data_IF_443596988514
#
_entry.id   IF_443596988514
#
_cell.length_a   1.000
_cell.length_b   1.000
_cell.length_c   1.000
_cell.angle_alpha   90.00
_cell.angle_beta   90.00
_cell.angle_gamma   90.00
#
_symmetry.space_group_name_H-M   'P 1'
#
loop_
_entity.id
_entity.type
_entity.pdbx_description
1 polymer ?
#
# COMPACT_ATOMS: atom_id res chain seq x y z
N UNK A 1 4.22 49.97 -2.30
CA UNK A 1 3.29 48.45 -2.69
C UNK A 1 3.70 47.54 -1.18
N UNK A 2 2.42 47.85 -0.47
CA UNK A 2 2.60 47.16 1.23
C UNK A 2 3.70 45.67 1.03
N UNK A 3 4.78 45.34 1.38
CA UNK A 3 5.36 43.80 1.51
C UNK A 3 4.13 42.79 1.99
N UNK A 4 3.67 41.98 1.83
CA UNK A 4 2.97 40.91 2.25
C UNK A 4 3.87 40.21 3.40
N UNK A 5 3.51 40.40 4.46
CA UNK A 5 4.15 39.81 5.43
C UNK A 5 3.90 38.16 5.40
N UNK A 6 3.96 37.12 5.13
CA UNK A 6 3.28 35.68 5.49
C UNK A 6 3.22 35.70 6.90
N UNK A 7 4.03 36.12 7.94
CA UNK A 7 4.33 35.79 9.22
C UNK A 7 2.95 35.90 10.01
N UNK A 8 1.95 37.08 9.39
CA UNK A 8 0.85 37.18 10.20
C UNK A 8 -0.50 36.38 9.58
N UNK A 9 -0.29 35.63 8.82
CA UNK A 9 -1.39 34.99 8.21
C UNK A 9 -1.13 33.25 8.21
N UNK A 10 0.19 33.21 8.61
CA UNK A 10 0.45 31.07 8.89
C UNK A 10 0.38 31.09 10.46
N UNK A 11 -0.10 30.28 9.87
CA UNK A 11 -0.29 29.28 11.47
C UNK A 11 0.62 29.07 12.26
N UNK A 12 1.17 29.34 13.40
CA UNK A 12 2.08 28.86 14.23
C UNK A 12 2.56 27.28 13.93
N UNK A 13 3.42 27.08 13.26
CA UNK A 13 4.13 26.16 12.57
C UNK A 13 5.21 25.86 14.01
N UNK A 14 4.59 24.42 14.65
CA UNK A 14 5.58 24.00 15.41
C UNK A 14 7.00 24.18 15.54
N UNK A 15 7.10 25.08 16.76
CA UNK A 15 8.81 25.14 16.55
C UNK A 15 9.33 25.40 18.07
N UNK A 16 10.38 24.65 18.24
CA UNK A 16 11.14 24.08 18.80
C UNK A 16 12.52 25.65 18.98
N UNK A 17 12.54 27.21 19.31
CA UNK A 17 13.14 28.08 18.66
C UNK A 17 13.22 27.91 17.26
N UNK A 18 14.27 27.99 16.57
CA UNK A 18 13.89 28.13 15.24
C UNK A 18 13.62 26.71 14.05
N UNK A 19 13.63 26.04 15.00
CA UNK A 19 13.81 24.27 14.21
C UNK A 19 12.48 23.75 14.14
N UNK A 20 12.05 23.56 12.44
CA UNK A 20 10.24 22.47 12.54
C UNK A 20 10.45 21.64 13.32
N UNK A 21 9.78 21.30 14.47
CA UNK A 21 9.40 19.97 14.88
C UNK A 21 8.28 19.28 14.53
N UNK A 22 8.22 19.30 12.72
CA UNK A 22 7.15 18.66 12.29
C UNK A 22 6.92 17.09 12.40
N UNK A 23 8.02 16.88 12.31
CA UNK A 23 8.31 15.18 12.72
C UNK A 23 9.60 14.62 13.52
N UNK A 24 8.56 15.05 14.97
CA UNK A 24 8.94 15.18 16.08
C UNK A 24 8.56 13.65 16.93
N UNK A 25 9.51 12.92 17.47
CA UNK A 25 9.28 12.24 17.98
C UNK A 25 8.11 11.74 18.50
N UNK A 26 7.75 12.56 19.12
CA UNK A 26 6.15 12.53 19.83
C UNK A 26 5.12 12.47 18.87
N UNK A 27 5.18 13.42 17.65
CA UNK A 27 4.31 13.70 16.59
C UNK A 27 4.21 12.08 15.89
N UNK A 28 4.91 11.58 15.53
CA UNK A 28 5.32 10.38 14.97
C UNK A 28 5.08 9.14 15.85
N UNK A 29 5.01 9.46 16.95
CA UNK A 29 4.13 8.34 17.78
C UNK A 29 2.66 8.20 17.74
N UNK A 30 2.37 9.81 17.64
CA UNK A 30 0.78 9.69 17.71
C UNK A 30 0.17 9.69 16.49
N UNK A 31 1.01 10.05 15.18
CA UNK A 31 0.83 8.98 13.95
C UNK A 31 0.59 7.53 13.72
N UNK A 32 1.70 7.06 14.42
CA UNK A 32 1.47 5.45 14.13
C UNK A 32 0.20 5.02 15.23
N UNK A 33 -0.24 6.03 16.28
CA UNK A 33 -1.19 5.37 17.15
C UNK A 33 -2.39 5.72 16.70
N UNK A 34 -2.55 6.81 16.16
CA UNK A 34 -3.72 6.91 14.97
C UNK A 34 -3.81 6.11 13.78
N UNK A 35 -3.08 6.03 12.85
CA UNK A 35 -2.86 4.79 12.25
C UNK A 35 -3.33 2.82 12.52
N UNK A 36 -3.00 3.15 14.05
CA UNK A 36 -3.58 1.74 14.43
C UNK A 36 -4.42 1.71 15.05
N UNK A 37 -4.95 2.61 15.69
CA UNK A 37 -6.67 2.98 16.13
C UNK A 37 -7.45 3.08 14.35
N UNK A 38 -7.01 3.29 13.43
CA UNK A 38 -7.58 3.35 12.32
C UNK A 38 -7.87 2.15 11.50
N UNK A 39 -7.24 1.21 12.06
CA UNK A 39 -7.10 -0.28 11.38
C UNK A 39 -8.44 -1.02 11.75
N UNK A 40 -8.95 -1.42 10.92
CA UNK A 40 -10.44 -1.94 11.19
C UNK A 40 -10.24 -3.36 10.69
N UNK A 41 -10.71 -4.42 11.72
CA UNK A 41 -10.40 -5.89 11.87
C UNK A 41 -12.18 -6.10 10.99
N UNK A 42 -12.47 -6.89 9.53
CA UNK A 42 -13.52 -7.13 9.20
C UNK A 42 -13.78 -8.50 9.61
N UNK A 43 -12.80 -9.35 9.28
CA UNK A 43 -13.38 -10.83 9.53
C UNK A 43 -12.60 -11.43 10.49
N UNK A 44 -12.49 -12.17 10.95
CA UNK A 44 -11.43 -12.90 11.96
C UNK A 44 -12.42 -14.33 12.61
N UNK A 45 -13.25 -15.20 11.82
CA UNK A 45 -13.75 -16.27 12.25
C UNK A 45 -12.98 -17.58 12.70
N UNK A 46 -11.46 -17.43 12.59
CA UNK A 46 -10.90 -18.45 13.15
C UNK A 46 -9.39 -17.96 14.04
N UNK A 47 -8.66 -18.77 14.52
CA UNK A 47 -7.65 -18.28 15.83
C UNK A 47 -6.69 -17.92 15.03
N UNK A 48 -6.53 -17.14 13.84
CA UNK A 48 -5.70 -16.91 12.95
C UNK A 48 -4.77 -15.63 13.48
N UNK A 49 -6.16 -14.49 13.98
CA UNK A 49 -5.52 -13.08 14.35
C UNK A 49 -5.56 -13.01 16.10
N UNK A 50 -4.88 -12.62 16.67
CA UNK A 50 -3.32 -12.50 16.57
C UNK A 50 -2.58 -13.59 16.11
N UNK A 51 -1.47 -13.49 15.07
CA UNK A 51 -0.41 -14.22 14.39
C UNK A 51 0.20 -14.63 16.00
N UNK A 52 0.49 -15.78 16.63
CA UNK A 52 0.54 -16.51 17.45
C UNK A 52 2.57 -16.32 17.33
N UNK A 53 3.47 -16.24 18.32
CA UNK A 53 4.96 -15.90 18.56
C UNK A 53 5.09 -17.11 17.51
N UNK A 54 6.68 -16.66 16.52
CA UNK A 54 7.11 -17.38 16.02
C UNK A 54 6.58 -18.19 14.67
N UNK A 55 5.32 -17.49 14.63
CA UNK A 55 4.75 -17.78 13.26
C UNK A 55 5.39 -17.19 11.66
N UNK A 56 5.53 -18.09 10.93
CA UNK A 56 6.21 -17.54 9.78
C UNK A 56 5.06 -17.07 8.83
N UNK A 57 5.62 -16.31 7.90
CA UNK A 57 4.25 -15.71 7.30
C UNK A 57 4.88 -15.50 5.50
N UNK A 58 4.57 -16.44 5.05
CA UNK A 58 4.44 -16.16 3.11
C UNK A 58 3.56 -14.72 3.10
N UNK A 59 3.82 -13.48 2.73
CA UNK A 59 3.74 -12.52 2.51
C UNK A 59 3.63 -12.31 0.99
N UNK A 60 2.23 -12.52 -0.11
CA UNK A 60 1.95 -12.23 -1.18
C UNK A 60 1.32 -10.95 -1.41
N UNK A 61 1.05 -10.58 -2.52
CA UNK A 61 0.71 -9.25 -3.29
C UNK A 61 1.92 -8.27 -3.19
N UNK A 62 1.61 -7.53 -4.41
CA UNK A 62 2.68 -6.49 -4.58
C UNK A 62 2.27 -5.13 -3.39
N UNK A 63 1.03 -5.41 -3.05
CA UNK A 63 0.56 -4.49 -2.08
C UNK A 63 1.46 -4.32 -1.13
N UNK A 64 2.15 -5.87 -0.67
CA UNK A 64 3.35 -5.35 0.30
C UNK A 64 4.35 -4.24 0.44
N UNK A 65 5.08 -4.44 -0.57
CA UNK A 65 5.82 -3.04 -1.14
C UNK A 65 5.24 -1.75 -2.47
N UNK A 66 4.20 -2.23 -2.76
CA UNK A 66 3.71 -1.01 -3.21
C UNK A 66 2.78 -0.43 -2.27
N UNK A 67 3.03 -0.28 -1.07
CA UNK A 67 2.12 0.42 0.26
C UNK A 67 1.56 1.44 -0.04
N UNK A 68 0.67 1.72 -0.31
CA UNK A 68 -0.41 3.53 -0.88
C UNK A 68 -0.21 4.11 0.77
N UNK A 69 0.73 4.87 1.40
CA UNK A 69 1.00 5.40 1.91
C UNK A 69 -0.53 6.89 2.80
N UNK A 70 -1.19 7.35 1.53
CA UNK A 70 -1.74 8.29 1.54
C UNK A 70 -2.10 8.40 0.29
N UNK A 71 -3.05 9.64 -0.45
CA UNK A 71 -3.78 9.74 -1.47
C UNK A 71 -2.66 10.62 -2.43
N UNK A 72 -3.06 11.02 -3.18
CA UNK A 72 -2.27 12.06 -4.47
C UNK A 72 -2.31 13.45 -4.04
N UNK A 73 -1.90 14.33 -4.73
CA UNK A 73 -2.48 15.77 -4.62
C UNK A 73 -1.22 16.60 -3.45
N UNK A 74 -2.51 17.31 -2.97
CA UNK A 74 -2.10 18.05 -1.51
C UNK A 74 -2.00 17.02 -0.50
N UNK A 75 -2.65 15.81 -0.71
CA UNK A 75 -2.16 15.02 0.48
C UNK A 75 -0.87 14.33 0.36
N UNK A 76 -0.50 14.35 -1.16
CA UNK A 76 1.34 13.71 -1.24
C UNK A 76 2.19 14.24 -0.42
N UNK A 77 2.60 14.51 0.96
CA UNK A 77 3.02 15.06 1.46
C UNK A 77 4.67 14.44 1.43
N UNK A 78 5.69 15.09 1.09
CA UNK A 78 7.38 14.85 1.27
C UNK A 78 7.41 14.25 2.29
N UNK A 79 7.87 13.38 2.85
CA UNK A 79 8.33 12.28 4.21
C UNK A 79 9.67 11.85 4.35
N UNK A 80 10.37 11.53 5.59
CA UNK A 80 11.59 11.43 5.62
C UNK A 80 11.85 9.56 5.12
N UNK A 81 10.77 8.98 5.76
CA UNK A 81 10.44 7.63 4.74
C UNK A 81 9.28 7.13 4.39
N UNK A 82 8.95 6.08 4.52
CA UNK A 82 7.43 5.15 4.02
C UNK A 82 7.68 3.92 4.67
N UNK A 83 6.62 2.97 5.45
CA UNK A 83 7.37 1.99 6.10
C UNK A 83 5.46 1.34 5.26
N UNK A 84 6.59 0.23 4.43
CA UNK A 84 5.26 -0.94 3.92
C UNK A 84 5.08 -2.04 5.02
N UNK A 85 3.81 -2.92 4.79
CA UNK A 85 3.78 -4.39 5.59
C UNK A 85 5.09 -4.90 5.93
N UNK A 86 5.74 -5.34 4.89
CA UNK A 86 7.24 -5.73 4.97
C UNK A 86 7.87 -5.72 5.95
N UNK A 87 7.95 -3.99 5.92
CA UNK A 87 9.27 -3.34 7.12
C UNK A 87 8.52 -3.07 8.41
N UNK A 88 7.24 -3.23 8.46
CA UNK A 88 6.37 -3.54 9.86
C UNK A 88 6.17 -4.71 10.63
N UNK A 89 6.28 -5.56 9.32
CA UNK A 89 6.28 -7.21 10.00
C UNK A 89 7.75 -7.90 10.42
N UNK A 90 8.88 -7.35 9.54
CA UNK A 90 10.08 -7.31 9.60
C UNK A 90 10.55 -6.62 11.16
N UNK A 91 10.14 -4.97 11.73
CA UNK A 91 10.45 -4.87 12.81
C UNK A 91 9.64 -5.12 14.14
N UNK A 92 8.29 -6.06 14.13
CA UNK A 92 8.14 -6.82 14.88
C UNK A 92 8.46 -7.87 15.08
N UNK A 93 9.59 -8.26 14.23
CA UNK A 93 10.19 -9.78 14.26
C UNK A 93 9.73 -10.95 13.95
N UNK A 94 8.33 -10.58 12.99
CA UNK A 94 7.21 -11.83 12.48
C UNK A 94 8.76 -12.30 11.03
N UNK A 95 8.84 -13.64 11.63
CA UNK A 95 9.53 -14.23 10.08
C UNK A 95 9.36 -14.39 9.26
N UNK A 96 9.78 -14.37 8.27
CA UNK A 96 9.31 -13.96 6.52
C UNK A 96 9.74 -14.54 5.52
N UNK A 97 9.36 -15.40 4.46
CA UNK A 97 9.81 -16.26 3.63
C UNK A 97 10.11 -15.41 2.72
N UNK A 98 11.19 -15.02 2.61
CA UNK A 98 12.14 -14.04 1.84
C UNK A 98 12.16 -14.04 0.70
N UNK A 99 12.00 -15.25 -0.28
CA UNK A 99 12.13 -15.96 -1.77
C UNK A 99 10.99 -14.69 -1.93
N UNK A 100 9.67 -15.23 -1.47
CA UNK A 100 8.88 -14.98 -1.91
C UNK A 100 8.73 -12.93 -1.96
N UNK A 101 9.33 -12.56 -0.79
CA UNK A 101 9.47 -11.10 -0.38
C UNK A 101 10.48 -10.47 -1.50
N UNK A 102 11.32 -11.04 -1.67
CA UNK A 102 12.14 -10.62 -2.91
C UNK A 102 11.59 -10.76 -4.34
N UNK A 103 10.80 -11.54 -4.66
CA UNK A 103 10.22 -11.42 -5.96
C UNK A 103 9.40 -10.20 -5.91
N UNK A 104 9.10 -9.89 -5.05
CA UNK A 104 7.80 -9.07 -5.62
C UNK A 104 8.13 -7.56 -4.71
N UNK A 105 9.55 -7.62 -4.19
CA UNK A 105 9.95 -6.30 -3.96
C UNK A 105 10.89 -5.79 -5.31
N UNK A 106 11.32 -7.01 -5.89
CA UNK A 106 12.52 -7.02 -7.67
C UNK A 106 11.36 -6.73 -8.44
N UNK A 107 9.95 -6.75 -8.70
CA UNK A 107 9.21 -6.30 -9.05
C UNK A 107 8.84 -5.43 -9.14
N UNK A 108 8.09 -4.82 -7.86
CA UNK A 108 7.72 -3.59 -7.24
C UNK A 108 8.86 -2.21 -7.72
N UNK A 109 9.81 -2.44 -7.22
CA UNK A 109 11.19 -1.65 -7.56
C UNK A 109 11.60 -1.35 -9.15
N UNK A 110 11.49 -2.55 -10.31
CA UNK A 110 11.43 -2.38 -11.18
C UNK A 110 10.09 -1.48 -11.85
N UNK A 111 9.29 -1.95 -11.25
CA UNK A 111 7.89 -1.05 -11.98
C UNK A 111 8.44 0.64 -11.85
N UNK A 112 8.74 0.47 -10.22
CA UNK A 112 9.26 2.11 -10.13
C UNK A 112 10.36 2.76 -10.68
N UNK A 113 11.35 2.25 -11.29
CA UNK A 113 12.28 2.50 -12.27
C UNK A 113 11.59 2.75 -13.52
N UNK A 114 10.60 1.58 -13.95
CA UNK A 114 10.35 2.34 -15.37
C UNK A 114 8.95 3.31 -15.36
N UNK A 115 8.97 4.24 -14.23
CA UNK A 115 7.97 4.84 -13.83
C UNK A 115 6.65 5.08 -13.83
N UNK A 116 6.22 3.86 -13.08
CA UNK A 116 5.50 3.59 -12.94
C UNK A 116 4.72 4.37 -11.07
N UNK A 117 3.93 4.72 -10.89
CA UNK A 117 3.28 5.23 -9.53
C UNK A 117 2.59 4.27 -8.54
N UNK A 118 2.84 4.62 -7.71
CA UNK A 118 2.19 3.88 -6.31
C UNK A 118 0.61 4.03 -6.58
N UNK A 119 0.10 2.47 -6.06
CA UNK A 119 -0.89 2.00 -6.56
C UNK A 119 -1.52 1.61 -7.68
N UNK A 120 -0.31 2.11 -9.00
CA UNK A 120 -1.26 1.94 -10.09
C UNK A 120 -0.06 1.03 -10.84
N UNK A 121 0.29 -0.06 -10.75
CA UNK A 121 1.15 -1.55 -11.27
C UNK A 121 -0.15 -2.66 -11.25
N UNK A 122 0.38 -3.37 -12.16
CA UNK A 122 -0.83 -4.45 -11.77
C UNK A 122 -0.12 -5.37 -11.26
N UNK A 123 -1.04 -6.80 -10.42
CA UNK A 123 -0.26 -7.64 -9.62
C UNK A 123 0.62 -8.37 -10.49
N UNK A 124 1.35 -8.99 -10.28
CA UNK A 124 2.76 -9.91 -11.23
C UNK A 124 2.17 -11.16 -11.54
N UNK A 125 2.19 -12.23 -12.30
CA UNK A 125 1.73 -13.54 -12.16
C UNK A 125 2.84 -14.39 -11.21
N UNK A 126 2.35 -14.64 -10.46
CA UNK A 126 3.11 -15.72 -9.41
C UNK A 126 3.07 -17.32 -10.08
N UNK A 127 4.49 -17.01 -9.93
CA UNK A 127 4.73 -18.72 -10.20
C UNK A 127 5.12 -19.73 -9.34
N UNK A 128 3.91 -21.50 -9.86
CA UNK A 128 3.35 -22.03 -8.98
C UNK A 128 4.49 -22.91 -7.88
N UNK A 129 5.79 -22.72 -8.17
CA UNK A 129 6.65 -23.37 -7.43
C UNK A 129 7.07 -22.58 -6.58
N UNK A 130 6.82 -21.24 -6.63
CA UNK A 130 7.24 -20.26 -5.42
C UNK A 130 6.29 -20.17 -4.37
N UNK A 131 5.22 -20.35 -4.80
CA UNK A 131 3.91 -20.51 -3.98
C UNK A 131 3.92 -21.80 -3.20
N UNK A 132 4.42 -22.78 -3.55
CA UNK A 132 4.76 -24.34 -3.54
C UNK A 132 6.06 -24.65 -2.07
N UNK A 133 7.14 -23.52 -2.45
CA UNK A 133 7.99 -23.38 -1.81
C UNK A 133 7.87 -22.62 -0.82
N UNK A 134 6.75 -21.77 -0.55
CA UNK A 134 6.23 -20.48 0.07
C UNK A 134 5.59 -21.34 0.99
N UNK A 135 4.82 -22.27 0.61
CA UNK A 135 3.99 -23.28 1.22
C UNK A 135 4.77 -24.32 2.26
N UNK A 136 5.49 -24.88 1.62
CA UNK A 136 6.53 -25.66 2.49
C UNK A 136 7.19 -25.15 3.95
N UNK A 137 7.52 -23.59 3.86
CA UNK A 137 8.41 -23.41 4.88
C UNK A 137 7.41 -22.16 5.09
N UNK A 138 5.99 -22.40 5.38
CA UNK A 138 6.10 -21.41 6.15
C UNK A 138 4.46 -21.68 6.59
N UNK A 139 3.89 -21.05 7.92
CA UNK A 139 2.75 -21.69 8.81
C UNK A 139 1.35 -20.86 8.03
N UNK A 140 1.75 -19.75 7.78
CA UNK A 140 0.29 -18.68 7.28
C UNK A 140 0.45 -17.95 6.23
N UNK A 141 -0.24 -17.43 5.63
CA UNK A 141 -0.01 -16.91 4.46
C UNK A 141 -1.00 -15.51 4.65
N UNK A 142 -0.15 -14.03 4.37
CA UNK A 142 -0.88 -13.08 4.64
C UNK A 142 -0.75 -12.30 2.84
N UNK A 143 -2.08 -12.08 2.44
CA UNK A 143 -2.06 -11.64 0.94
C UNK A 143 -2.52 -9.90 1.28
N UNK A 144 -2.25 -8.48 0.16
CA UNK A 144 -1.66 -7.49 0.58
C UNK A 144 -2.42 -7.24 -0.50
N UNK A 145 -3.81 -6.46 -0.92
CA UNK A 145 -4.46 -6.15 -1.90
C UNK A 145 -4.54 -4.23 -1.49
N UNK A 146 -3.76 -3.65 -2.86
CA UNK A 146 -4.00 -2.13 -2.30
C UNK A 146 -4.24 -1.87 -4.09
N UNK A 147 -5.02 -0.50 -3.52
CA UNK A 147 -5.59 0.61 -4.19
C UNK A 147 -5.65 2.21 -3.66
N UNK A 148 -5.28 2.78 -4.75
CA UNK A 148 -4.97 3.99 -4.76
C UNK A 148 -6.65 4.93 -4.57
N UNK A 149 -6.43 6.28 -3.75
CA UNK A 149 -7.22 6.75 -3.99
C UNK A 149 -6.41 8.30 -3.19
N UNK A 150 -6.77 9.61 -4.13
CA UNK A 150 -6.22 11.04 -3.87
C UNK A 150 -6.87 12.36 -4.61
N UNK A 151 -6.64 13.07 -4.09
CA UNK A 151 -7.08 14.25 -5.09
C UNK A 151 -7.45 14.17 -6.00
N UNK A 152 -8.45 14.45 -7.13
CA UNK A 152 -8.72 14.46 -8.59
C UNK A 152 -8.89 12.96 -8.78
N UNK A 153 -9.23 12.19 -7.59
CA UNK A 153 -9.09 10.46 -8.11
C UNK A 153 -10.01 9.76 -7.16
N UNK A 154 -11.37 10.21 -7.17
CA UNK A 154 -12.42 9.78 -6.70
C UNK A 154 -12.73 8.50 -7.79
N UNK A 155 -13.15 7.45 -6.46
CA UNK A 155 -13.38 6.44 -6.75
C UNK A 155 -14.27 5.64 -6.97
N UNK A 156 -14.69 5.66 -8.72
CA UNK A 156 -15.69 5.10 -9.17
C UNK A 156 -15.77 3.79 -9.56
N UNK A 157 -17.11 2.92 -9.78
CA UNK A 157 -16.99 1.48 -9.75
C UNK A 157 -16.80 1.10 -11.25
N UNK A 158 -16.90 2.43 -12.13
CA UNK A 158 -16.58 2.16 -13.88
C UNK A 158 -15.50 3.72 -13.76
N UNK A 159 -14.47 3.20 -14.51
CA UNK A 159 -13.42 4.31 -14.96
C UNK A 159 -14.36 5.19 -16.10
N UNK A 160 -14.60 6.34 -15.82
CA UNK A 160 -15.59 6.88 -16.55
C UNK A 160 -14.22 8.21 -16.24
N UNK A 161 -13.63 8.12 -17.56
CA UNK A 161 -12.58 8.93 -18.33
C UNK A 161 -13.25 9.44 -18.89
N UNK A 162 -13.54 11.35 -18.91
CA UNK A 162 -13.60 12.08 -20.30
C UNK A 162 -12.28 12.28 -21.00
N UNK A 163 -12.28 12.05 -22.11
CA UNK A 163 -11.77 12.12 -23.34
C UNK A 163 -11.09 13.67 -22.96
N UNK A 164 -11.42 14.24 -22.59
CA UNK A 164 -10.87 15.95 -23.29
C UNK A 164 -10.44 16.63 -21.70
N UNK A 165 -9.98 15.52 -20.39
CA UNK A 165 -9.90 16.31 -19.60
C UNK A 165 -8.14 17.07 -19.79
N UNK A 166 -7.87 18.48 -19.11
CA UNK A 166 -7.20 19.46 -19.85
C UNK A 166 -5.85 19.34 -19.32
N UNK A 167 -5.67 18.55 -17.99
CA UNK A 167 -4.42 18.48 -17.16
C UNK A 167 -3.52 17.05 -17.72
N UNK A 168 -2.03 17.25 -18.55
CA UNK A 168 -1.65 16.10 -19.41
C UNK A 168 -0.80 15.52 -18.52
N UNK A 169 -0.84 15.66 -17.40
CA UNK A 169 0.04 15.17 -16.38
C UNK A 169 -0.90 13.68 -15.71
N UNK A 170 -2.14 14.11 -15.62
CA UNK A 170 -3.29 13.16 -14.78
C UNK A 170 -3.54 12.66 -15.58
N UNK A 171 -3.90 12.81 -17.20
CA UNK A 171 -4.20 12.12 -18.70
C UNK A 171 -3.94 10.46 -18.47
N UNK A 172 -2.80 10.13 -18.21
CA UNK A 172 -2.16 8.93 -18.20
C UNK A 172 -1.67 8.23 -17.34
N UNK A 173 -2.63 8.52 -16.12
CA UNK A 173 -2.95 7.81 -14.90
C UNK A 173 -4.49 7.06 -15.00
N UNK A 174 -5.46 7.80 -15.31
CA UNK A 174 -6.53 7.47 -15.39
C UNK A 174 -6.69 6.30 -16.37
N UNK A 175 -5.71 6.42 -17.88
CA UNK A 175 -5.99 5.12 -19.06
C UNK A 175 -5.20 3.82 -18.16
N UNK A 176 -4.09 4.53 -17.47
CA UNK A 176 -3.17 3.72 -17.09
C UNK A 176 -4.30 2.26 -16.08
N UNK A 177 -4.78 3.11 -15.53
CA UNK A 177 -5.68 2.54 -14.62
C UNK A 177 -6.75 1.72 -14.53
N UNK A 178 -7.62 2.19 -16.01
CA UNK A 178 -8.13 1.62 -16.68
C UNK A 178 -7.64 0.60 -17.34
N UNK A 179 -6.31 0.35 -17.41
CA UNK A 179 -5.91 -0.52 -18.32
C UNK A 179 -5.24 -2.30 -17.40
N UNK A 180 -5.36 -1.32 -15.82
CA UNK A 180 -4.71 -2.47 -15.09
C UNK A 180 -5.94 -3.09 -14.04
N UNK A 181 -7.30 -1.53 -14.33
CA UNK A 181 -8.68 -1.99 -13.63
C UNK A 181 -10.63 -2.09 -14.39
N UNK A 182 -9.63 -3.17 -15.77
CA UNK A 182 -10.45 -2.72 -16.53
C UNK A 182 -12.18 -2.68 -16.14
N UNK A 183 -12.94 -3.38 -15.11
CA UNK A 183 -13.95 -3.60 -13.82
C UNK A 183 -14.33 -2.27 -13.24
N UNK A 184 -12.92 -1.21 -13.19
CA UNK A 184 -12.74 -0.96 -11.99
C UNK A 184 -12.49 -1.29 -11.24
N UNK A 185 -11.82 0.01 -9.98
CA UNK A 185 -10.82 -0.96 -8.71
C UNK A 185 -11.30 -1.46 -7.77
N UNK A 186 -12.72 -1.34 -7.71
CA UNK A 186 -13.76 -1.90 -6.52
C UNK A 186 -13.28 -3.33 -6.36
N UNK A 187 -13.27 -3.88 -7.85
CA UNK A 187 -13.22 -5.12 -8.95
C UNK A 187 -11.58 -5.65 -8.18
N UNK A 188 -11.42 -7.22 -8.01
CA UNK A 188 -10.04 -7.50 -8.14
C UNK A 188 -10.07 -8.04 -9.91
N UNK A 189 -8.73 -7.82 -10.10
CA UNK A 189 -7.93 -7.97 -11.49
C UNK A 189 -8.21 -9.47 -11.95
N UNK A 190 -7.88 -10.15 -12.91
CA UNK A 190 -7.45 -11.20 -12.81
C UNK A 190 -6.46 -11.86 -12.57
N UNK A 191 -5.33 -11.16 -11.80
CA UNK A 191 -4.36 -11.34 -12.64
C UNK A 191 -4.17 -11.32 -9.69
N UNK A 192 -4.69 -10.72 -9.48
CA UNK A 192 -5.18 -10.56 -8.31
C UNK A 192 -6.10 -12.04 -7.93
N UNK A 193 -7.26 -12.45 -8.46
CA UNK A 193 -7.88 -13.03 -8.11
C UNK A 193 -7.06 -14.69 -8.71
N UNK A 194 -6.20 -14.71 -9.47
CA UNK A 194 -5.47 -16.03 -9.51
C UNK A 194 -4.80 -15.94 -8.63
N UNK A 195 -3.94 -15.05 -8.08
CA UNK A 195 -3.02 -14.62 -7.09
C UNK A 195 -3.78 -15.29 -5.95
N UNK A 196 -4.74 -14.91 -5.11
CA UNK A 196 -5.81 -15.29 -4.22
C UNK A 196 -6.33 -16.56 -4.30
N UNK A 197 -6.99 -16.52 -5.54
CA UNK A 197 -7.49 -18.68 -5.86
C UNK A 197 -6.35 -19.28 -5.22
N UNK A 198 -5.06 -19.40 -5.70
CA UNK A 198 -3.76 -20.08 -5.60
C UNK A 198 -3.28 -20.25 -4.38
N UNK A 199 -3.49 -18.89 -3.38
CA UNK A 199 -3.05 -18.66 -2.24
C UNK A 199 -4.05 -19.58 -1.25
N UNK A 200 -5.32 -19.03 -1.22
CA UNK A 200 -6.48 -19.79 -0.51
C UNK A 200 -6.15 -21.37 -0.85
N UNK A 201 -6.13 -21.85 -2.17
CA UNK A 201 -6.25 -23.22 -2.27
C UNK A 201 -4.68 -24.10 -1.72
N UNK A 202 -3.40 -23.46 -1.35
CA UNK A 202 -2.48 -23.85 -0.91
C UNK A 202 -2.31 -23.78 0.75
N UNK A 203 -2.47 -22.71 1.27
CA UNK A 203 -2.98 -22.17 2.53
C UNK A 203 -3.88 -22.55 3.33
N UNK A 204 -3.97 -23.30 4.55
CA UNK A 204 -5.64 -23.24 5.34
C UNK A 204 -5.59 -22.02 6.34
N UNK A 205 -4.38 -21.04 6.56
CA UNK A 205 -4.26 -20.09 7.53
C UNK A 205 -3.95 -18.97 6.09
N UNK A 206 -4.95 -17.72 6.08
CA UNK A 206 -4.89 -16.94 5.32
C UNK A 206 -5.68 -15.84 5.79
N UNK A 207 -4.69 -14.71 5.92
CA UNK A 207 -4.65 -13.05 6.06
C UNK A 207 -4.82 -11.86 5.11
N UNK A 208 -6.14 -11.66 5.04
CA UNK A 208 -6.22 -10.29 4.01
C UNK A 208 -5.83 -8.70 4.18
N UNK A 209 -4.99 -8.33 3.69
CA UNK A 209 -4.95 -6.78 4.32
C UNK A 209 -5.09 -6.27 2.81
N UNK A 210 -6.09 -5.09 3.19
CA UNK A 210 -6.99 -4.05 2.41
C UNK A 210 -6.24 -2.97 2.78
N UNK A 211 -5.31 -2.32 2.02
CA UNK A 211 -5.02 -1.08 1.99
C UNK A 211 -5.65 0.19 0.93
N UNK A 212 -6.45 0.13 1.27
CA UNK A 212 -7.50 1.06 0.37
C UNK A 212 -7.73 2.29 1.26
N UNK A 213 -7.98 3.51 0.23
CA UNK A 213 -9.09 4.80 0.75
C UNK A 213 -9.40 4.92 0.68
#
# INVERSE_FOLDING_TARGET
MKKWTRAIYQPNLPLDGKKRVTASPANTALSRRAAREGMVLLKNDGPLLPLASGTRVALFGKGSFDYVKGGGGSGDVTVAYVKNLYDGLKEAGVPLYEPLSDFYRAYVSGQYAAGDVPGLMAEPELPEALTAQARAESDAAVIVLSRFSGEGWDREPSFYLEPDYPWPNELCMPQKAKAIFPRGDFYLTDAEKAMVDRVCGAFEKVAVVLNVG
#
